data_IF_518975983570
#
_entry.id   IF_518975983570
#
_cell.length_a   1.000
_cell.length_b   1.000
_cell.length_c   1.000
_cell.angle_alpha   90.00
_cell.angle_beta   90.00
_cell.angle_gamma   90.00
#
_symmetry.space_group_name_H-M   'P 1'
#
loop_
_entity.id
_entity.type
_entity.pdbx_description
1 polymer ?
#
# COMPACT_ATOMS: atom_id res chain seq x y z
N UNK A 1 -36.94 -22.66 38.85
CA UNK A 1 -35.91 -21.24 39.04
C UNK A 1 -34.53 -22.43 38.80
N UNK A 2 -34.06 -23.13 38.09
CA UNK A 2 -32.74 -23.84 37.53
C UNK A 2 -32.41 -23.28 36.31
N UNK A 3 -33.88 -23.10 35.11
CA UNK A 3 -33.84 -22.86 33.77
C UNK A 3 -33.30 -21.14 33.32
N UNK A 4 -33.68 -20.43 34.19
CA UNK A 4 -33.54 -18.93 34.27
C UNK A 4 -32.09 -18.64 34.84
N UNK A 5 -31.94 -19.20 35.83
CA UNK A 5 -30.03 -18.93 36.02
C UNK A 5 -29.26 -19.74 35.04
N UNK A 6 -29.49 -20.56 34.13
CA UNK A 6 -28.47 -21.06 33.34
C UNK A 6 -28.67 -20.06 31.80
N UNK A 7 -29.58 -19.90 31.52
CA UNK A 7 -29.79 -18.49 30.38
C UNK A 7 -29.32 -17.29 31.14
N UNK A 8 -29.53 -16.93 31.97
CA UNK A 8 -29.17 -15.33 32.55
C UNK A 8 -27.03 -16.05 32.74
N UNK A 9 -26.51 -17.36 32.93
CA UNK A 9 -25.32 -17.33 33.12
C UNK A 9 -24.82 -17.35 32.15
N UNK A 10 -25.22 -17.83 30.69
CA UNK A 10 -25.02 -18.18 29.08
C UNK A 10 -25.06 -16.52 28.84
N UNK A 11 -26.19 -15.93 28.76
CA UNK A 11 -26.03 -14.81 28.57
C UNK A 11 -24.60 -13.56 29.03
N UNK A 12 -24.62 -13.94 30.37
CA UNK A 12 -23.25 -13.10 30.55
C UNK A 12 -22.04 -13.32 30.15
N UNK A 13 -22.04 -14.83 29.91
CA UNK A 13 -20.63 -15.87 29.44
C UNK A 13 -20.63 -15.05 27.83
N UNK A 14 -21.43 -14.58 27.25
CA UNK A 14 -21.74 -14.52 25.77
C UNK A 14 -21.49 -12.89 25.87
N UNK A 15 -21.88 -11.82 26.31
CA UNK A 15 -21.75 -10.60 27.08
C UNK A 15 -19.83 -9.99 26.90
N UNK A 16 -19.65 -11.58 28.35
CA UNK A 16 -18.03 -11.14 28.56
C UNK A 16 -17.12 -11.54 27.09
N UNK A 17 -17.49 -12.78 26.22
CA UNK A 17 -16.64 -13.20 25.18
C UNK A 17 -16.56 -12.22 24.35
N UNK A 18 -17.97 -11.37 24.01
CA UNK A 18 -18.33 -10.39 22.83
C UNK A 18 -17.08 -9.12 23.20
N UNK A 19 -17.51 -8.87 24.46
CA UNK A 19 -16.33 -7.36 25.21
C UNK A 19 -14.62 -8.10 25.16
N UNK A 20 -14.53 -9.14 25.08
CA UNK A 20 -12.58 -9.50 25.01
C UNK A 20 -12.81 -9.89 23.83
N UNK A 21 -13.57 -9.92 22.49
CA UNK A 21 -13.29 -9.96 21.35
C UNK A 21 -13.21 -8.82 20.54
N UNK A 22 -13.94 -7.64 21.45
CA UNK A 22 -13.87 -6.23 20.55
C UNK A 22 -12.59 -5.61 21.22
N UNK A 23 -12.16 -6.31 22.49
CA UNK A 23 -10.99 -5.80 22.76
C UNK A 23 -9.83 -6.17 22.58
N UNK A 24 -9.76 -7.16 21.81
CA UNK A 24 -8.45 -7.70 21.05
C UNK A 24 -8.49 -7.77 19.76
N UNK A 25 -9.63 -6.80 19.10
CA UNK A 25 -10.07 -6.67 17.71
C UNK A 25 -9.38 -5.10 17.60
N UNK A 26 -9.88 -4.18 18.90
CA UNK A 26 -9.00 -3.30 18.64
C UNK A 26 -7.72 -2.76 18.95
N UNK A 27 -7.14 -3.19 19.89
CA UNK A 27 -6.22 -3.81 19.92
C UNK A 27 -5.22 -4.15 18.83
N UNK A 28 -5.74 -5.29 18.20
CA UNK A 28 -4.95 -5.64 16.10
C UNK A 28 -5.20 -4.47 15.79
N UNK A 29 -5.95 -3.45 15.32
CA UNK A 29 -5.98 -2.47 14.30
C UNK A 29 -5.19 -1.21 15.36
N UNK A 30 -5.03 -1.04 16.39
CA UNK A 30 -4.13 -0.01 17.09
C UNK A 30 -3.04 -0.04 16.98
N UNK A 31 -2.02 -1.59 17.74
CA UNK A 31 -0.95 -2.19 16.78
C UNK A 31 -0.72 -1.80 15.70
N UNK A 32 -1.17 -1.55 14.65
CA UNK A 32 -1.07 -1.27 13.03
C UNK A 32 -1.33 -0.01 12.76
N UNK A 33 -2.02 1.20 13.61
CA UNK A 33 -2.55 1.87 12.76
C UNK A 33 -1.80 3.01 13.63
N UNK A 34 -1.29 2.98 14.71
CA UNK A 34 -0.77 3.87 15.93
C UNK A 34 0.91 3.14 16.03
N UNK A 35 1.83 4.48 16.24
CA UNK A 35 3.83 3.92 15.77
C UNK A 35 3.52 4.81 17.58
N UNK A 36 4.19 4.42 18.36
CA UNK A 36 5.28 5.28 19.50
C UNK A 36 6.19 6.22 19.31
N UNK A 37 7.06 5.79 18.38
CA UNK A 37 8.26 6.48 17.98
C UNK A 37 8.51 6.71 16.51
N UNK A 38 8.77 7.98 15.97
CA UNK A 38 9.45 8.08 14.81
C UNK A 38 10.66 7.28 14.55
N UNK A 39 10.61 6.07 14.18
CA UNK A 39 11.83 5.66 13.57
C UNK A 39 12.70 5.90 12.40
N UNK A 40 14.41 6.57 12.38
CA UNK A 40 14.77 6.84 11.04
C UNK A 40 15.12 5.68 10.58
N UNK A 41 14.75 5.77 9.04
CA UNK A 41 14.57 4.90 8.11
C UNK A 41 15.93 4.56 7.68
N UNK A 42 16.53 3.20 7.62
CA UNK A 42 18.16 2.83 7.35
C UNK A 42 17.98 1.80 6.36
N UNK A 43 18.66 2.08 5.58
CA UNK A 43 19.02 1.27 4.14
C UNK A 43 20.55 0.60 4.73
N UNK A 44 20.06 -0.81 3.90
CA UNK A 44 21.77 -1.81 4.09
C UNK A 44 23.08 -1.60 3.09
N UNK A 45 22.62 -1.47 1.55
CA UNK A 45 22.93 -1.17 0.81
C UNK A 45 23.16 0.14 -0.02
N UNK A 46 22.16 0.64 -0.14
CA UNK A 46 21.82 2.02 -0.77
C UNK A 46 22.28 3.10 0.08
N UNK A 47 22.38 4.18 -0.62
CA UNK A 47 23.37 5.47 0.11
C UNK A 47 21.99 6.16 -0.57
N UNK A 48 20.56 6.66 -0.44
CA UNK A 48 19.92 7.78 -1.14
C UNK A 48 19.76 8.76 -0.66
N UNK A 49 19.55 9.88 -1.31
CA UNK A 49 19.80 11.43 -0.57
C UNK A 49 18.40 11.74 0.25
N UNK A 50 18.39 12.03 1.15
CA UNK A 50 17.19 12.51 2.38
C UNK A 50 16.90 13.59 1.86
N UNK A 51 15.26 13.32 1.08
CA UNK A 51 14.53 14.79 1.15
C UNK A 51 13.67 15.37 2.25
N UNK A 52 12.81 16.15 1.84
CA UNK A 52 11.74 16.52 3.01
C UNK A 52 11.15 17.44 2.33
N UNK A 53 9.66 17.27 2.44
CA UNK A 53 8.63 18.47 1.71
C UNK A 53 7.46 18.61 3.10
N UNK A 54 6.94 19.55 3.05
CA UNK A 54 5.56 19.73 3.91
C UNK A 54 4.28 19.34 3.46
N UNK A 55 3.71 18.67 4.00
CA UNK A 55 2.23 18.69 3.48
C UNK A 55 1.23 19.53 3.94
N UNK A 56 -0.49 19.55 3.66
CA UNK A 56 -0.97 20.79 3.66
C UNK A 56 -1.13 21.07 5.09
N UNK A 57 -0.64 20.02 6.19
CA UNK A 57 -0.81 20.13 7.77
C UNK A 57 0.55 20.98 8.81
N UNK A 58 1.16 21.26 7.54
CA UNK A 58 2.51 21.23 7.90
C UNK A 58 3.15 20.38 8.21
N UNK A 59 3.05 18.94 8.46
CA UNK A 59 3.77 17.38 8.49
C UNK A 59 5.05 17.72 7.57
N UNK A 60 6.10 17.06 8.11
CA UNK A 60 6.95 16.89 7.36
C UNK A 60 6.87 15.79 7.14
N UNK A 61 6.80 15.22 5.84
CA UNK A 61 6.95 14.06 4.34
C UNK A 61 8.39 13.89 4.31
N UNK A 62 9.24 12.84 4.78
CA UNK A 62 10.49 12.19 4.26
C UNK A 62 10.72 11.08 2.89
N UNK A 63 11.46 11.72 2.38
CA UNK A 63 11.46 10.44 0.73
C UNK A 63 13.16 10.78 0.83
N UNK A 64 13.80 9.39 0.07
CA UNK A 64 14.85 9.07 0.13
C UNK A 64 15.06 8.83 -1.45
N UNK A 65 15.85 9.56 -2.17
CA UNK A 65 16.03 10.29 -3.58
C UNK A 65 17.36 9.46 -4.13
N UNK A 66 17.66 8.77 -4.69
CA UNK A 66 18.73 8.21 -5.77
C UNK A 66 18.72 8.92 -6.86
N UNK A 67 19.64 10.05 -7.16
CA UNK A 67 19.61 10.19 -8.40
C UNK A 67 20.84 10.01 -9.67
N UNK A 68 20.28 9.98 -10.64
CA UNK A 68 21.28 9.53 -11.72
C UNK A 68 21.47 10.92 -12.93
N UNK A 69 22.76 10.85 -13.02
CA UNK A 69 22.96 11.78 -14.08
C UNK A 69 21.65 11.87 -15.38
N UNK A 70 21.25 12.87 -16.14
CA UNK A 70 20.66 12.99 -17.49
C UNK A 70 19.61 12.13 -17.25
N UNK A 71 19.01 11.99 -15.84
CA UNK A 71 17.38 10.91 -15.82
C UNK A 71 16.39 11.13 -16.94
N UNK A 72 15.97 10.14 -17.73
CA UNK A 72 15.06 11.02 -18.65
C UNK A 72 13.73 11.01 -17.66
N UNK A 73 13.66 10.00 -16.35
CA UNK A 73 12.25 10.15 -15.97
C UNK A 73 12.53 9.90 -14.02
N UNK A 74 11.41 9.45 -13.40
CA UNK A 74 11.82 9.08 -11.76
C UNK A 74 10.53 8.07 -11.75
N UNK A 75 11.35 6.69 -11.17
CA UNK A 75 10.29 6.39 -10.80
C UNK A 75 10.05 6.40 -8.92
N UNK A 76 8.91 6.92 -8.71
CA UNK A 76 8.44 7.51 -7.10
C UNK A 76 7.80 5.49 -6.52
N UNK A 77 8.48 5.32 -5.35
CA UNK A 77 8.00 3.87 -4.49
C UNK A 77 7.55 4.13 -3.11
N UNK A 78 6.40 3.35 -3.39
CA UNK A 78 5.67 3.77 -1.83
C UNK A 78 6.19 2.60 -0.99
N UNK A 79 5.96 2.35 0.21
CA UNK A 79 6.08 0.89 0.67
C UNK A 79 4.46 0.45 1.04
N UNK A 80 4.67 -1.19 1.70
CA UNK A 80 3.48 -1.17 2.47
C UNK A 80 3.06 -1.18 4.00
N UNK A 81 2.17 -1.63 4.33
CA UNK A 81 1.42 -1.54 5.56
C UNK A 81 2.73 -2.00 6.60
N UNK A 82 2.75 -0.52 7.81
CA UNK A 82 3.87 -0.94 8.65
C UNK A 82 5.21 -1.29 8.69
N UNK A 83 5.39 -1.03 7.28
CA UNK A 83 7.08 -0.54 6.93
C UNK A 83 7.69 0.94 6.62
N UNK A 84 8.85 1.23 5.86
CA UNK A 84 8.90 2.50 5.64
C UNK A 84 9.90 2.34 4.27
N UNK A 85 10.50 3.25 3.46
CA UNK A 85 10.65 3.28 2.75
C UNK A 85 12.36 2.61 2.64
N UNK A 86 13.17 2.00 3.32
CA UNK A 86 13.84 0.51 3.69
C UNK A 86 13.07 -0.51 3.13
N UNK A 87 12.63 -0.65 3.02
CA UNK A 87 11.67 -2.03 2.98
C UNK A 87 11.94 -2.37 1.33
N UNK A 88 11.93 -1.15 0.69
CA UNK A 88 12.08 -1.53 -0.89
C UNK A 88 13.06 -1.54 -1.51
N UNK A 89 14.23 -1.60 -0.62
CA UNK A 89 15.92 -1.99 -1.28
C UNK A 89 15.61 -2.54 -2.43
N UNK A 90 15.52 -3.99 -2.09
CA UNK A 90 15.65 -4.99 -3.13
C UNK A 90 14.77 -4.48 -4.41
N UNK A 91 13.81 -4.03 -4.53
CA UNK A 91 13.08 -3.81 -5.65
C UNK A 91 13.83 -2.40 -6.14
N UNK A 92 14.19 -1.41 -5.30
CA UNK A 92 15.08 -0.32 -5.64
C UNK A 92 16.65 -0.66 -6.56
N UNK A 93 16.79 -1.60 -6.08
CA UNK A 93 18.27 -2.31 -6.59
C UNK A 93 17.36 -2.95 -7.72
N UNK A 94 16.75 -3.92 -8.30
CA UNK A 94 16.07 -4.33 -9.11
C UNK A 94 15.38 -3.07 -10.21
N UNK A 95 15.26 -2.32 -9.90
CA UNK A 95 15.02 -0.90 -10.64
C UNK A 95 16.21 -0.86 -11.26
N UNK A 96 16.85 -0.04 -10.73
CA UNK A 96 18.19 0.66 -11.44
C UNK A 96 19.11 -0.32 -12.03
N UNK A 97 19.03 -1.45 -12.03
CA UNK A 97 19.55 -3.03 -13.11
C UNK A 97 18.72 -2.64 -14.33
N UNK A 98 17.14 -2.60 -14.17
CA UNK A 98 16.63 -2.62 -15.61
C UNK A 98 16.29 -1.15 -16.14
N UNK A 99 16.62 -0.14 -15.34
CA UNK A 99 15.83 1.32 -15.63
C UNK A 99 16.96 2.39 -15.10
N UNK A 100 18.53 1.89 -15.59
CA UNK A 100 19.72 2.76 -15.69
C UNK A 100 19.62 4.07 -15.97
N UNK A 101 18.96 4.86 -16.78
CA UNK A 101 18.37 6.67 -16.55
C UNK A 101 17.31 7.05 -15.67
N UNK A 102 16.98 6.47 -14.67
CA UNK A 102 15.93 6.58 -13.43
C UNK A 102 16.44 7.17 -12.42
N UNK A 103 15.69 8.15 -11.74
CA UNK A 103 15.59 8.69 -10.55
C UNK A 103 14.71 8.03 -10.10
N UNK A 104 15.27 7.43 -8.35
CA UNK A 104 14.45 6.82 -7.98
C UNK A 104 13.98 7.33 -6.40
N UNK A 105 12.65 7.87 -6.05
CA UNK A 105 12.57 8.41 -5.09
C UNK A 105 11.85 7.12 -4.30
N UNK A 106 12.51 6.83 -2.92
CA UNK A 106 11.72 6.14 -2.20
C UNK A 106 11.17 7.17 -1.22
N UNK A 107 9.36 6.88 -0.79
CA UNK A 107 8.94 7.76 0.39
C UNK A 107 8.66 6.93 1.42
N UNK A 108 8.82 8.02 2.91
CA UNK A 108 8.26 7.32 4.35
C UNK A 108 6.72 8.20 4.34
N UNK A 109 5.46 7.71 4.20
CA UNK A 109 4.40 7.55 3.93
C UNK A 109 4.09 8.14 6.00
N UNK A 110 3.46 9.42 5.82
CA UNK A 110 2.82 9.91 6.86
C UNK A 110 2.47 8.77 7.77
N UNK A 111 3.09 9.24 9.41
CA UNK A 111 2.60 7.90 10.32
C UNK A 111 3.95 6.88 10.11
N UNK A 112 4.92 7.11 9.11
CA UNK A 112 5.82 6.12 8.65
C UNK A 112 7.19 6.23 8.62
N UNK A 113 8.24 5.32 8.93
CA UNK A 113 9.73 5.95 8.73
C UNK A 113 10.32 6.73 9.34
N UNK A 114 10.80 8.04 8.49
CA UNK A 114 11.51 8.99 9.34
C UNK A 114 10.12 10.10 9.06
N UNK A 115 9.07 10.34 8.37
CA UNK A 115 7.92 11.23 8.23
C UNK A 115 7.14 11.04 9.78
N UNK A 116 6.97 12.48 9.82
CA UNK A 116 5.81 13.04 11.27
C UNK A 116 4.87 12.12 10.84
N UNK A 117 3.91 12.03 12.01
CA UNK A 117 2.73 11.53 12.45
C UNK A 117 3.01 10.29 13.34
N UNK A 118 1.58 9.78 13.74
CA UNK A 118 1.49 8.87 14.84
C UNK A 118 0.67 7.69 14.49
N UNK A 119 -0.27 8.45 13.24
CA UNK A 119 -1.31 7.22 12.74
C UNK A 119 -0.87 7.05 11.07
N UNK A 120 -0.74 5.74 10.95
CA UNK A 120 -0.60 5.27 9.51
C UNK A 120 -1.82 5.59 8.81
N UNK A 121 -1.57 6.01 7.50
CA UNK A 121 -2.63 5.45 6.26
C UNK A 121 -2.71 4.14 6.39
N UNK A 122 -4.19 3.75 5.31
CA UNK A 122 -4.50 3.00 5.30
C UNK A 122 -4.34 2.33 3.55
N UNK A 123 -3.94 3.35 3.09
CA UNK A 123 -3.64 3.69 1.62
C UNK A 123 -4.54 4.33 1.12
N UNK A 124 -5.57 4.92 1.55
CA UNK A 124 -6.31 6.01 1.10
C UNK A 124 -5.80 7.34 1.53
N UNK A 125 -5.82 7.34 3.00
CA UNK A 125 -5.26 8.93 3.65
C UNK A 125 -3.73 9.18 2.36
N UNK A 126 -2.84 7.86 2.34
CA UNK A 126 -1.61 7.87 1.57
C UNK A 126 -1.77 8.79 0.13
N UNK A 127 -2.96 8.98 0.10
CA UNK A 127 -3.27 9.42 -1.42
C UNK A 127 -2.56 10.98 -1.84
N UNK A 128 -2.90 11.81 -0.95
CA UNK A 128 -2.20 13.43 -1.15
C UNK A 128 -0.95 13.19 -1.22
N UNK A 129 -0.01 12.50 0.02
CA UNK A 129 1.08 12.28 -0.20
C UNK A 129 2.12 11.56 -1.25
N UNK A 130 1.34 10.83 -2.18
CA UNK A 130 1.66 10.53 -2.89
C UNK A 130 2.04 11.94 -4.08
N UNK A 131 0.87 12.68 -4.33
CA UNK A 131 0.15 13.54 -5.11
C UNK A 131 1.22 14.79 -4.43
N UNK A 132 2.00 14.81 -3.20
CA UNK A 132 2.93 15.72 -3.02
C UNK A 132 4.29 15.47 -3.28
N UNK A 133 4.58 14.44 -3.29
CA UNK A 133 5.84 13.85 -4.21
C UNK A 133 6.07 13.82 -5.29
N UNK A 134 4.87 13.19 -5.99
CA UNK A 134 4.50 13.60 -7.78
C UNK A 134 5.05 14.82 -7.77
N UNK A 135 4.18 16.50 -7.19
CA UNK A 135 4.35 17.43 -7.70
C UNK A 135 5.85 18.23 -7.27
N UNK A 136 6.52 17.78 -6.15
CA UNK A 136 7.70 17.19 -5.91
C UNK A 136 8.71 17.62 -7.12
N UNK A 137 8.78 16.29 -7.18
CA UNK A 137 9.66 15.92 -8.76
C UNK A 137 9.42 16.55 -10.04
N UNK A 138 8.04 16.63 -10.04
CA UNK A 138 7.67 17.75 -11.77
C UNK A 138 8.23 18.87 -11.07
N UNK A 139 8.15 19.56 -9.76
CA UNK A 139 8.95 20.75 -9.95
C UNK A 139 10.71 20.96 -9.27
N UNK A 140 11.06 20.13 -9.52
CA UNK A 140 12.08 19.77 -9.53
C UNK A 140 13.31 19.11 -10.68
N UNK A 141 12.35 18.78 -11.61
CA UNK A 141 12.83 18.35 -12.67
C UNK A 141 12.26 19.19 -13.77
N UNK A 142 11.05 19.53 -13.81
CA UNK A 142 10.48 20.02 -14.86
C UNK A 142 9.30 20.12 -15.19
N UNK A 143 8.06 20.42 -15.79
CA UNK A 143 6.94 20.04 -16.44
C UNK A 143 6.92 19.30 -17.03
N UNK A 144 7.32 18.99 -17.85
CA UNK A 144 7.29 17.55 -18.43
C UNK A 144 8.33 16.47 -18.47
N UNK A 145 8.53 16.35 -16.94
CA UNK A 145 9.29 15.73 -16.36
C UNK A 145 8.31 14.05 -16.28
N UNK A 146 8.50 13.19 -16.76
CA UNK A 146 7.71 12.05 -16.85
C UNK A 146 7.92 10.97 -15.45
N UNK A 147 6.86 10.37 -14.85
CA UNK A 147 6.67 9.90 -13.69
C UNK A 147 6.71 8.71 -13.71
N UNK A 148 6.72 7.67 -13.48
CA UNK A 148 6.14 6.31 -13.33
C UNK A 148 6.05 5.69 -11.61
N UNK A 149 5.26 5.08 -10.95
CA UNK A 149 5.16 4.61 -9.73
C UNK A 149 5.16 3.28 -9.52
N UNK A 150 5.80 2.84 -8.22
CA UNK A 150 5.45 1.30 -7.92
C UNK A 150 5.30 1.10 -6.47
N UNK A 151 4.34 0.83 -5.81
CA UNK A 151 3.26 0.59 -4.84
C UNK A 151 3.19 -1.06 -4.07
N UNK A 152 3.43 -1.03 -3.12
CA UNK A 152 3.07 -2.39 -2.16
C UNK A 152 1.82 -2.18 -1.22
N UNK A 153 1.32 -3.07 -1.00
CA UNK A 153 0.23 -3.27 -0.08
C UNK A 153 -0.46 -2.07 0.16
N UNK A 154 -0.20 -1.10 1.13
CA UNK A 154 -1.21 -0.17 1.21
C UNK A 154 -1.00 0.98 0.00
N UNK A 155 0.30 1.06 -0.01
CA UNK A 155 1.19 1.93 -1.41
C UNK A 155 0.63 1.90 -2.11
N UNK A 156 0.28 0.19 -3.00
CA UNK A 156 -0.40 -0.24 -4.42
C UNK A 156 -1.72 0.44 -4.52
N UNK A 157 -2.27 0.23 -3.08
CA UNK A 157 -3.74 0.72 -3.31
C UNK A 157 -3.69 2.13 -2.98
N UNK A 158 -2.92 3.34 -2.61
CA UNK A 158 -3.07 4.21 -2.47
C UNK A 158 -2.34 4.80 -3.92
N UNK A 159 -2.30 3.82 -4.90
CA UNK A 159 -1.35 4.61 -5.98
C UNK A 159 -2.99 4.21 -6.92
N UNK A 160 -3.11 3.25 -6.72
CA UNK A 160 -4.50 2.93 -7.41
C UNK A 160 -5.99 3.69 -7.41
N UNK A 161 -5.64 4.61 -6.11
CA UNK A 161 -7.15 5.69 -5.39
C UNK A 161 -6.03 6.99 -6.10
N UNK A 162 -5.02 7.61 -5.82
CA UNK A 162 -4.08 8.22 -6.57
C UNK A 162 -4.52 8.40 -8.20
N UNK A 163 -4.14 7.69 -8.69
CA UNK A 163 -4.65 7.60 -10.65
C UNK A 163 -6.12 7.76 -10.70
N UNK A 164 -6.81 7.19 -10.05
CA UNK A 164 -8.17 6.73 -9.94
C UNK A 164 -9.00 8.35 -10.03
N UNK A 165 -8.31 8.94 -8.78
CA UNK A 165 -8.55 10.87 -8.85
C UNK A 165 -7.78 11.70 -9.49
N UNK A 166 -6.72 11.04 -10.30
CA UNK A 166 -6.47 11.93 -11.89
C UNK A 166 -5.26 12.60 -10.87
N UNK A 167 -4.87 12.56 -9.65
CA UNK A 167 -3.96 13.27 -8.98
C UNK A 167 -2.45 13.02 -9.32
N UNK A 168 -2.16 11.98 -10.16
CA UNK A 168 -0.70 11.87 -10.69
C UNK A 168 -0.71 12.33 -12.14
N UNK A 169 0.10 13.97 -12.09
CA UNK A 169 0.69 14.27 -12.84
C UNK A 169 1.71 13.86 -14.08
N UNK A 170 1.83 14.00 -15.03
CA UNK A 170 2.98 13.22 -16.21
C UNK A 170 2.80 11.55 -15.63
N UNK A 171 2.37 10.73 -14.85
CA UNK A 171 2.41 9.34 -14.60
C UNK A 171 2.19 8.45 -16.02
N UNK A 172 3.04 7.82 -16.56
CA UNK A 172 3.28 6.53 -16.97
C UNK A 172 2.78 5.64 -17.09
N UNK A 173 2.81 5.38 -16.36
CA UNK A 173 2.36 3.92 -15.48
C UNK A 173 2.38 3.47 -14.10
N UNK A 174 1.63 2.89 -13.80
CA UNK A 174 1.32 1.98 -12.45
C UNK A 174 2.23 0.85 -11.95
N UNK A 175 2.82 0.24 -11.29
CA UNK A 175 3.34 -1.00 -10.80
C UNK A 175 2.59 -1.25 -9.44
N UNK A 176 1.92 -1.65 -9.24
CA UNK A 176 0.70 -2.40 -7.45
C UNK A 176 1.02 -3.91 -7.63
N UNK A 177 1.80 -3.59 -6.36
CA UNK A 177 2.12 -5.20 -5.88
C UNK A 177 1.49 -5.31 -4.61
N UNK A 178 0.57 -6.58 -4.39
CA UNK A 178 -0.05 -6.98 -3.24
C UNK A 178 -1.54 -6.11 -3.02
N UNK A 179 -2.06 -5.37 -4.11
CA UNK A 179 -3.06 -4.41 -3.62
C UNK A 179 -3.97 -5.07 -3.17
N UNK A 180 -5.02 -4.17 -2.02
CA UNK A 180 -6.62 -5.19 -1.64
C UNK A 180 -7.43 -4.16 -2.05
N UNK A 181 -8.88 -4.85 -2.12
CA UNK A 181 -10.06 -3.78 -2.47
C UNK A 181 -10.64 -3.05 -1.52
N UNK A 182 -10.47 -3.63 -0.02
CA UNK A 182 -11.17 -2.49 1.04
C UNK A 182 -10.60 -2.65 2.11
N UNK A 183 -10.24 -1.99 3.09
CA UNK A 183 -9.61 -1.48 4.36
C UNK A 183 -10.09 -3.18 5.37
N UNK A 184 -11.73 -3.15 5.42
CA UNK A 184 -12.09 -4.06 6.24
C UNK A 184 -11.75 -5.38 5.67
N UNK A 185 -11.98 -5.47 4.76
CA UNK A 185 -11.24 -6.98 3.91
C UNK A 185 -9.99 -7.26 4.24
N UNK A 186 -9.21 -6.33 3.82
CA UNK A 186 -7.83 -6.74 4.30
C UNK A 186 -7.55 -6.46 6.03
N UNK A 187 -7.59 -5.97 6.44
CA UNK A 187 -7.83 -6.28 8.20
C UNK A 187 -8.42 -7.68 8.64
N UNK A 188 -9.96 -7.87 7.93
CA UNK A 188 -10.03 -9.47 8.32
C UNK A 188 -9.40 -10.33 7.91
N UNK A 189 -8.91 -10.10 6.64
CA UNK A 189 -7.55 -11.47 6.16
C UNK A 189 -6.36 -11.70 6.81
N UNK A 190 -5.83 -10.25 7.51
CA UNK A 190 -5.26 -10.31 8.25
C UNK A 190 -5.20 -11.06 9.67
N UNK A 191 -6.04 -10.51 10.52
CA UNK A 191 -6.95 -11.47 11.50
C UNK A 191 -6.86 -13.04 11.37
N UNK A 192 -7.43 -13.10 9.99
CA UNK A 192 -7.72 -14.44 9.71
C UNK A 192 -6.61 -15.60 9.90
N UNK A 193 -5.76 -14.88 8.98
CA UNK A 193 -4.17 -15.49 9.52
C UNK A 193 -3.23 -15.39 10.82
N UNK A 194 -4.25 -14.62 11.54
CA UNK A 194 -3.59 -14.87 13.23
C UNK A 194 -4.35 -15.73 13.97
N UNK A 195 -5.18 -16.53 13.18
CA UNK A 195 -6.03 -17.46 13.83
C UNK A 195 -7.55 -17.01 14.02
N UNK A 196 -8.10 -15.93 13.94
CA UNK A 196 -9.33 -15.51 14.27
C UNK A 196 -10.25 -15.80 13.34
N UNK A 197 -11.42 -16.17 13.55
CA UNK A 197 -12.64 -16.40 12.86
C UNK A 197 -12.94 -15.44 12.48
N UNK A 198 -12.90 -15.56 10.60
CA UNK A 198 -13.08 -14.07 9.86
C UNK A 198 -14.85 -14.04 10.34
N UNK A 199 -16.17 -14.55 10.83
CA UNK A 199 -17.25 -14.24 10.28
C UNK A 199 -17.33 -13.56 11.94
N UNK A 200 -16.54 -13.33 12.78
CA UNK A 200 -17.12 -12.73 14.05
C UNK A 200 -15.91 -11.78 13.79
N UNK A 201 -14.94 -11.44 13.20
CA UNK A 201 -14.49 -10.76 13.23
C UNK A 201 -14.50 -9.66 12.12
N UNK A 202 -14.93 -9.49 11.00
CA UNK A 202 -15.65 -8.64 10.32
C UNK A 202 -16.29 -7.68 10.36
N UNK A 203 -17.21 -7.93 11.49
CA UNK A 203 -18.22 -7.00 12.24
C UNK A 203 -17.73 -6.27 13.10
N UNK A 204 -17.09 -7.04 13.72
CA UNK A 204 -15.81 -5.93 14.96
C UNK A 204 -15.53 -5.15 14.09
N UNK A 205 -14.46 -5.34 13.27
CA UNK A 205 -13.70 -4.58 12.26
C UNK A 205 -14.24 -3.08 11.73
N UNK A 206 -15.64 -3.45 11.37
CA UNK A 206 -16.05 -2.16 11.03
C UNK A 206 -16.88 -1.67 12.08
N UNK A 207 -16.66 -1.68 12.90
CA UNK A 207 -17.17 -0.91 14.45
C UNK A 207 -15.96 -0.29 14.79
N UNK A 208 -14.54 -0.82 14.64
CA UNK A 208 -13.18 -0.35 15.56
C UNK A 208 -12.85 0.87 14.06
N UNK A 209 -12.32 -0.18 13.21
CA UNK A 209 -11.72 0.70 11.89
C UNK A 209 -13.01 2.59 11.43
N UNK A 210 -14.35 2.03 12.03
CA UNK A 210 -15.18 3.41 11.83
C UNK A 210 -14.68 4.86 12.94
N UNK A 211 -14.70 4.18 14.15
CA UNK A 211 -14.26 5.27 14.96
C UNK A 211 -12.67 5.24 14.93
N UNK A 212 -11.67 4.18 14.42
CA UNK A 212 -10.33 4.98 14.32
C UNK A 212 -9.49 6.16 13.06
N UNK A 213 -10.48 5.61 11.93
CA UNK A 213 -10.05 6.17 10.21
C UNK A 213 -10.93 7.14 10.24
N UNK A 214 -12.19 7.52 10.73
CA UNK A 214 -12.89 8.72 11.03
C UNK A 214 -13.62 9.19 9.77
N UNK A 215 -13.91 7.77 9.08
CA UNK A 215 -14.43 8.18 7.32
C UNK A 215 -15.21 7.11 7.32
N UNK A 216 -16.48 7.17 6.29
CA UNK A 216 -17.13 5.76 5.95
C UNK A 216 -16.22 5.03 5.31
N UNK A 217 -16.52 3.47 5.81
CA UNK A 217 -15.47 2.55 5.30
C UNK A 217 -16.20 2.00 3.93
N UNK A 218 -17.06 2.66 3.49
CA UNK A 218 -17.56 2.45 1.90
C UNK A 218 -16.83 3.28 1.04
N UNK A 219 -16.39 4.56 1.59
CA UNK A 219 -15.34 5.00 0.49
C UNK A 219 -13.78 4.62 0.80
N UNK A 220 -13.69 3.50 1.77
CA UNK A 220 -12.47 3.46 1.49
C UNK A 220 -12.45 1.64 0.33
N UNK A 221 -13.11 1.71 -0.48
CA UNK A 221 -13.15 0.38 -1.58
C UNK A 221 -12.86 0.88 -2.76
N UNK A 222 -11.67 0.66 -2.94
CA UNK A 222 -10.72 0.87 -4.61
C UNK A 222 -12.06 0.24 -5.81
N UNK A 223 -12.41 -0.77 -5.85
CA UNK A 223 -13.65 -0.98 -6.45
C UNK A 223 -14.32 -0.19 -6.86
N UNK A 224 -14.63 0.74 -5.93
CA UNK A 224 -15.54 1.95 -6.77
C UNK A 224 -15.28 2.90 -7.79
N UNK A 225 -13.78 3.06 -7.13
CA UNK A 225 -12.72 4.11 -8.22
C UNK A 225 -12.33 3.28 -9.19
N UNK A 226 -11.56 2.27 -9.31
CA UNK A 226 -10.63 1.66 -10.26
C UNK A 226 -10.91 2.01 -11.35
N UNK A 227 -12.44 1.47 -11.82
CA UNK A 227 -12.55 2.18 -13.36
C UNK A 227 -12.25 3.34 -13.95
N UNK A 228 -12.43 4.51 -13.03
CA UNK A 228 -11.44 5.52 -13.55
C UNK A 228 -9.89 6.05 -13.81
N UNK A 229 -9.05 4.84 -13.11
CA UNK A 229 -7.79 4.71 -13.32
C UNK A 229 -7.73 4.79 -15.16
N UNK A 230 -7.01 5.62 -15.30
CA UNK A 230 -6.84 5.93 -17.20
C UNK A 230 -4.91 5.12 -17.60
N UNK A 231 -4.39 4.98 -16.31
CA UNK A 231 -3.13 4.53 -16.41
C UNK A 231 -2.52 3.50 -16.61
N UNK A 232 -2.02 3.29 -17.21
CA UNK A 232 -1.14 1.93 -17.65
C UNK A 232 -1.05 0.88 -16.31
N UNK A 233 -1.42 -0.19 -16.03
CA UNK A 233 -1.68 -0.37 -14.83
C UNK A 233 -0.81 -1.99 -14.71
N UNK A 234 0.49 -2.41 -14.54
CA UNK A 234 1.08 -3.76 -14.02
C UNK A 234 0.61 -3.90 -12.42
N UNK A 235 -0.30 -5.42 -12.51
CA UNK A 235 -0.46 -5.72 -11.56
C UNK A 235 0.75 -7.15 -10.70
N UNK A 236 0.79 -6.80 -10.17
CA UNK A 236 1.73 -8.08 -9.16
C UNK A 236 1.36 -8.63 -7.82
N UNK A 237 0.82 -9.98 -8.36
CA UNK A 237 0.58 -10.76 -6.60
C UNK A 237 0.96 -12.01 -6.51
N UNK A 238 1.86 -12.15 -5.35
CA UNK A 238 2.38 -13.77 -4.86
C UNK A 238 1.14 -13.97 -4.42
N UNK A 239 0.90 -15.32 -5.10
CA UNK A 239 -0.36 -16.10 -4.64
C UNK A 239 -0.30 -16.74 -3.39
N UNK A 240 0.75 -16.57 -2.36
CA UNK A 240 1.24 -17.21 -1.47
C UNK A 240 1.16 -15.91 -0.21
N UNK A 241 0.82 -15.06 -1.11
CA UNK A 241 0.68 -13.84 0.17
C UNK A 241 -0.28 -13.95 1.22
N UNK A 242 0.37 -13.86 2.23
CA UNK A 242 -0.31 -13.56 3.42
C UNK A 242 -0.66 -12.55 4.41
N UNK A 243 -1.09 -11.20 3.77
CA UNK A 243 -1.29 -10.15 3.59
C UNK A 243 -2.55 -9.95 3.07
N UNK A 244 -2.55 -10.31 1.87
CA UNK A 244 -3.53 -9.82 0.66
C UNK A 244 -4.26 -10.93 0.39
N UNK A 245 -5.63 -11.27 0.10
CA UNK A 245 -5.96 -12.15 -0.54
C UNK A 245 -5.36 -12.27 -2.01
N UNK A 246 -5.21 -13.14 -2.90
CA UNK A 246 -5.14 -12.91 -4.56
C UNK A 246 -5.86 -13.12 -4.84
N UNK A 247 -7.39 -13.32 -4.63
CA UNK A 247 -8.86 -12.62 -5.09
C UNK A 247 -9.04 -11.12 -5.26
N UNK A 248 -8.66 -10.62 -4.24
CA UNK A 248 -8.36 -8.91 -4.25
C UNK A 248 -7.87 -8.37 -5.23
N UNK A 249 -6.83 -8.90 -5.87
CA UNK A 249 -6.06 -8.12 -6.77
C UNK A 249 -6.61 -8.20 -8.48
N UNK A 250 -6.86 -9.87 -8.49
CA UNK A 250 -7.64 -10.12 -9.38
C UNK A 250 -8.61 -9.56 -9.75
N UNK A 251 -9.58 -9.50 -8.51
CA UNK A 251 -10.85 -8.62 -8.96
C UNK A 251 -10.45 -6.99 -9.86
N UNK A 252 -9.63 -6.29 -8.76
CA UNK A 252 -9.10 -5.55 -9.66
C UNK A 252 -8.95 -5.68 -10.87
N UNK A 253 -7.73 -6.16 -10.89
CA UNK A 253 -7.47 -6.25 -12.19
C UNK A 253 -8.76 -6.10 -13.58
N UNK A 254 -9.55 -7.30 -13.37
CA UNK A 254 -10.54 -7.46 -13.94
C UNK A 254 -11.63 -6.18 -14.31
N UNK A 255 -11.51 -5.22 -13.29
CA UNK A 255 -12.39 -4.60 -13.46
C UNK A 255 -11.84 -2.71 -13.68
N UNK A 256 -10.48 -3.20 -13.89
CA UNK A 256 -9.74 -1.98 -14.13
C UNK A 256 -9.94 -1.72 -15.88
N UNK A 257 -10.09 -0.67 -15.82
CA UNK A 257 -10.53 -0.13 -17.65
C UNK A 257 -8.97 0.07 -18.57
N UNK A 258 -8.14 0.79 -17.81
CA UNK A 258 -6.80 1.22 -18.56
C UNK A 258 -6.26 -0.56 -19.06
N UNK A 259 -5.31 0.09 -19.73
CA UNK A 259 -4.11 -0.76 -20.47
C UNK A 259 -3.60 -1.14 -19.16
N UNK A 260 -3.74 -2.99 -19.30
CA UNK A 260 -3.48 -3.36 -17.92
C UNK A 260 -2.82 -5.20 -18.47
N UNK A 261 -1.89 -5.34 -17.15
CA UNK A 261 -1.01 -6.51 -17.74
C UNK A 261 -1.43 -7.31 -16.04
N UNK A 262 -1.37 -8.56 -16.42
CA UNK A 262 -0.92 -9.52 -14.43
C UNK A 262 0.19 -10.37 -14.41
N UNK A 263 0.71 -10.40 -13.64
CA UNK A 263 2.05 -10.72 -12.75
C UNK A 263 2.00 -11.94 -11.87
N UNK A 264 0.91 -12.96 -12.21
CA UNK A 264 1.08 -13.79 -10.59
C UNK A 264 1.91 -14.78 -10.63
N UNK A 265 2.30 -14.18 -9.83
CA UNK A 265 3.96 -14.93 -9.17
C UNK A 265 3.44 -16.48 -7.58
N UNK A 266 3.93 -16.82 -7.37
CA UNK A 266 4.01 -18.09 -6.78
C UNK A 266 4.73 -18.33 -5.13
N UNK A 267 6.45 -18.28 -5.77
CA UNK A 267 7.26 -18.47 -4.43
C UNK A 267 8.27 -17.62 -4.16
N UNK A 268 8.75 -16.79 -5.61
CA UNK A 268 9.72 -15.92 -5.51
C UNK A 268 9.27 -13.96 -5.81
N UNK A 269 9.72 -12.93 -4.93
CA UNK A 269 9.47 -11.88 -5.81
C UNK A 269 10.25 -11.71 -7.11
N UNK A 270 9.34 -10.56 -8.05
CA UNK A 270 9.61 -10.43 -9.14
C UNK A 270 10.94 -10.21 -9.67
N UNK A 271 11.95 -9.27 -8.57
CA UNK A 271 13.25 -8.96 -8.68
C UNK A 271 14.35 -10.34 -8.25
N UNK A 272 13.70 -11.72 -7.93
CA UNK A 272 14.32 -12.91 -7.99
C UNK A 272 13.77 -13.73 -8.94
N UNK A 273 13.05 -13.68 -10.00
CA UNK A 273 13.35 -14.21 -10.61
C UNK A 273 14.38 -14.96 -11.81
N UNK A 274 14.17 -16.31 -11.67
CA UNK A 274 15.33 -16.69 -13.03
C UNK A 274 15.33 -16.33 -14.37
N UNK A 275 16.20 -16.45 -15.29
CA UNK A 275 16.14 -16.10 -16.37
C UNK A 275 14.76 -17.05 -17.72
N UNK A 276 14.21 -18.42 -16.91
CA UNK A 276 13.74 -19.50 -17.72
C UNK A 276 12.32 -19.10 -17.57
N UNK A 277 11.76 -18.17 -15.97
CA UNK A 277 10.71 -18.16 -15.61
C UNK A 277 9.64 -16.91 -16.62
N UNK A 278 8.27 -17.26 -16.72
CA UNK A 278 7.57 -17.06 -17.95
C UNK A 278 7.76 -14.96 -17.78
N UNK A 279 7.41 -14.65 -16.52
CA UNK A 279 7.64 -13.40 -16.35
C UNK A 279 8.78 -12.23 -16.09
N UNK A 280 9.76 -13.06 -16.57
CA UNK A 280 11.31 -13.00 -16.06
C UNK A 280 11.30 -11.09 -16.86
N UNK A 281 10.60 -11.06 -18.17
CA UNK A 281 10.94 -9.51 -18.83
C UNK A 281 10.14 -8.95 -19.18
N UNK A 282 8.94 -9.44 -18.40
CA UNK A 282 7.13 -8.88 -18.13
C UNK A 282 7.11 -7.26 -18.09
N UNK A 283 8.19 -7.36 -16.63
CA UNK A 283 8.24 -5.58 -16.31
C UNK A 283 8.86 -4.72 -17.10
N UNK A 284 10.24 -5.20 -17.82
CA UNK A 284 10.87 -4.65 -18.48
C UNK A 284 9.97 -4.00 -19.59
N UNK A 285 9.24 -5.27 -20.58
CA UNK A 285 8.71 -5.01 -21.52
C UNK A 285 7.69 -4.15 -21.26
N UNK A 286 6.74 -4.24 -20.46
CA UNK A 286 5.50 -3.16 -19.70
C UNK A 286 6.09 -1.78 -19.52
N UNK A 287 7.09 -1.46 -19.34
CA UNK A 287 7.57 -0.39 -19.03
C UNK A 287 8.38 0.45 -20.46
N UNK A 288 8.60 -0.56 -21.00
CA UNK A 288 9.33 0.42 -22.32
C UNK A 288 7.92 0.28 -23.32
N UNK A 289 6.43 -0.26 -23.23
CA UNK A 289 5.72 0.14 -23.75
C UNK A 289 4.78 1.40 -23.31
N UNK A 290 4.98 2.00 -22.11
CA UNK A 290 4.79 2.22 -21.46
C UNK A 290 4.82 3.96 -21.01
N UNK A 291 6.50 3.61 -21.02
CA UNK A 291 7.56 4.45 -20.17
C UNK A 291 7.85 5.82 -20.94
#
# INVERSE_FOLDING_TARGET
MKKRNIVTAAFGTAVLAGAGLYQKTSQFVDERLYRAHIKRTLFETLKPQTVRIKNMNDAILTGHLLEVDHADNTLIMVHGFTKDASSLENEAIYFQSICPHTNILMIDCYGNGSSDGVTRGVGFQDVMDINYWNRFIIQKYGEDHLVFFYGKETGATALLCAGSAGLLKNATSLIVESTFKNVRDYFAYLMKNDGYPESITRPLLSIVLRKELDVPLDDLDVMRYIRRNTIPTLFIQNKNNNKVDFNDVFDLYNNALCVKELMPLKDKPFYALDDKHPYKDLLTEFLNRNG
#
